data_IF_123925267944
#
_entry.id   IF_123925267944
#
_cell.length_a   1.000
_cell.length_b   1.000
_cell.length_c   1.000
_cell.angle_alpha   90.00
_cell.angle_beta   90.00
_cell.angle_gamma   90.00
#
_symmetry.space_group_name_H-M   'P 1'
#
loop_
_entity.id
_entity.type
_entity.pdbx_description
1 polymer ?
#
# COMPACT_ATOMS: atom_id res chain seq x y z
N UNK A 1 -8.16 -31.09 5.20
CA UNK A 1 -8.74 -30.19 4.07
C UNK A 1 -6.82 -29.79 4.02
N UNK A 2 -7.38 -29.69 2.56
CA UNK A 2 -6.15 -28.81 2.70
C UNK A 2 -6.14 -27.20 2.72
N UNK A 3 -4.86 -26.72 2.79
CA UNK A 3 -4.78 -25.18 2.97
C UNK A 3 -5.26 -24.77 1.60
N UNK A 4 -5.30 -25.12 0.79
CA UNK A 4 -5.92 -24.32 -0.43
C UNK A 4 -7.20 -24.26 -0.40
N UNK A 5 -7.91 -25.47 0.17
CA UNK A 5 -9.54 -26.12 0.51
C UNK A 5 -10.08 -25.18 1.29
N UNK A 6 -9.25 -24.93 2.68
CA UNK A 6 -9.74 -24.58 3.47
C UNK A 6 -9.73 -22.26 3.48
N UNK A 7 -8.59 -22.38 2.60
CA UNK A 7 -8.95 -20.89 1.90
C UNK A 7 -9.47 -20.37 1.27
N UNK A 8 -10.55 -21.02 0.25
CA UNK A 8 -11.35 -21.20 -0.50
C UNK A 8 -12.96 -21.36 0.18
N UNK A 9 -13.07 -22.11 1.28
CA UNK A 9 -14.02 -21.77 1.91
C UNK A 9 -14.29 -20.56 2.59
N UNK A 10 -13.56 -19.84 3.00
CA UNK A 10 -13.03 -18.77 3.87
C UNK A 10 -13.57 -17.50 2.88
N UNK A 11 -12.79 -17.35 1.70
CA UNK A 11 -12.80 -16.42 1.13
C UNK A 11 -13.98 -16.22 -0.17
N UNK A 12 -14.64 -18.00 -0.56
CA UNK A 12 -15.44 -17.46 -1.54
C UNK A 12 -17.09 -17.49 -0.60
N UNK A 13 -17.09 -17.24 -0.02
CA UNK A 13 -18.46 -17.10 1.43
C UNK A 13 -18.46 -15.21 1.16
N UNK A 14 -17.25 -15.33 0.90
CA UNK A 14 -17.33 -12.93 1.22
C UNK A 14 -17.22 -12.50 -0.13
N UNK A 15 -16.24 -13.10 -1.12
CA UNK A 15 -15.40 -11.99 -1.72
C UNK A 15 -16.19 -12.97 -3.32
N UNK A 16 -16.66 -12.16 -4.48
CA UNK A 16 -16.52 -12.50 -5.87
C UNK A 16 -15.34 -12.45 -6.46
N UNK A 17 -14.78 -13.24 -7.28
CA UNK A 17 -13.78 -13.19 -8.23
C UNK A 17 -13.55 -11.92 -9.00
N UNK A 18 -14.55 -10.79 -9.38
CA UNK A 18 -14.54 -9.83 -9.66
C UNK A 18 -14.13 -8.59 -8.97
N UNK A 19 -14.08 -9.24 -7.58
CA UNK A 19 -13.45 -8.22 -6.64
C UNK A 19 -12.25 -7.91 -6.78
N UNK A 20 -11.65 -9.46 -7.03
CA UNK A 20 -10.19 -9.81 -7.28
C UNK A 20 -9.63 -10.24 -8.71
N UNK A 21 -9.51 -9.61 -9.34
CA UNK A 21 -9.81 -10.35 -10.82
C UNK A 21 -8.36 -10.74 -11.47
N UNK A 22 -7.10 -10.09 -10.71
CA UNK A 22 -5.85 -10.11 -10.80
C UNK A 22 -5.37 -11.15 -10.29
N UNK A 23 -5.51 -11.57 -8.67
CA UNK A 23 -4.95 -12.20 -8.10
C UNK A 23 -5.89 -14.15 -8.49
N UNK A 24 -7.05 -13.53 -8.76
CA UNK A 24 -8.10 -14.86 -9.61
C UNK A 24 -7.55 -15.23 -10.63
N UNK A 25 -6.91 -14.16 -11.72
CA UNK A 25 -6.29 -14.48 -12.74
C UNK A 25 -5.00 -15.05 -12.54
N UNK A 26 -3.89 -15.17 -11.59
CA UNK A 26 -2.99 -15.52 -10.92
C UNK A 26 -3.12 -17.05 -10.56
N UNK A 27 -3.94 -17.02 -9.41
CA UNK A 27 -4.65 -18.48 -9.19
C UNK A 27 -4.84 -19.54 -10.10
N UNK A 28 -5.20 -18.77 -11.08
CA UNK A 28 -6.35 -19.93 -12.24
C UNK A 28 -4.81 -20.45 -13.34
N UNK A 29 -4.20 -19.56 -13.51
CA UNK A 29 -2.63 -19.74 -14.21
C UNK A 29 -1.63 -21.14 -13.33
N UNK A 30 -1.53 -20.24 -12.16
CA UNK A 30 -0.43 -20.88 -11.09
C UNK A 30 -0.74 -22.39 -11.07
N UNK A 31 -2.29 -22.84 -10.92
CA UNK A 31 -2.85 -24.33 -10.58
C UNK A 31 -1.75 -25.42 -11.30
N UNK A 32 -1.68 -24.45 -12.98
CA UNK A 32 -0.96 -25.37 -13.84
C UNK A 32 0.08 -25.21 -13.84
N UNK A 33 0.78 -23.63 -13.81
CA UNK A 33 2.31 -23.54 -13.95
C UNK A 33 3.43 -24.30 -12.59
N UNK A 34 2.57 -23.99 -11.80
CA UNK A 34 2.81 -24.12 -9.94
C UNK A 34 4.67 -23.25 -9.92
N UNK A 35 4.71 -22.45 -10.34
CA UNK A 35 5.91 -21.22 -10.50
C UNK A 35 7.06 -21.31 -9.04
N UNK A 36 6.28 -21.42 -7.50
CA UNK A 36 6.69 -21.78 -6.51
C UNK A 36 6.71 -23.23 -5.81
N UNK A 37 6.59 -24.54 -6.65
CA UNK A 37 6.97 -25.70 -6.56
C UNK A 37 8.37 -25.95 -5.61
N UNK A 38 8.00 -26.81 -4.56
CA UNK A 38 8.95 -26.96 -4.06
C UNK A 38 10.06 -25.59 -3.11
N UNK A 39 9.38 -24.54 -2.99
CA UNK A 39 10.21 -23.28 -2.82
C UNK A 39 9.30 -22.66 -1.50
N UNK A 40 10.00 -22.35 -0.17
CA UNK A 40 9.60 -22.24 0.85
C UNK A 40 9.63 -20.62 0.70
N UNK A 41 7.70 -20.15 0.53
CA UNK A 41 8.16 -18.40 0.80
C UNK A 41 7.38 -18.13 2.20
N UNK A 42 7.68 -17.11 3.02
CA UNK A 42 7.43 -15.96 3.76
C UNK A 42 6.52 -14.72 2.76
N UNK A 43 5.45 -14.98 3.24
CA UNK A 43 4.69 -13.80 2.32
C UNK A 43 3.77 -13.20 4.41
N UNK A 44 4.53 -11.70 4.30
CA UNK A 44 4.26 -10.77 5.44
C UNK A 44 3.91 -9.78 5.26
N UNK A 45 2.53 -9.87 4.35
CA UNK A 45 1.53 -8.42 4.48
C UNK A 45 0.79 -8.84 5.86
N UNK A 46 0.01 -7.06 6.04
CA UNK A 46 -0.96 -7.35 7.26
C UNK A 46 -1.91 -8.13 7.41
N UNK A 47 -2.00 -8.87 7.97
CA UNK A 47 -2.97 -10.49 7.71
C UNK A 47 -4.45 -9.70 8.61
N UNK A 48 -4.95 -10.06 7.75
CA UNK A 48 -6.78 -9.83 7.20
C UNK A 48 -7.32 -10.60 6.67
N UNK A 49 -8.68 -11.11 6.34
CA UNK A 49 -9.23 -11.89 5.91
C UNK A 49 -9.37 -11.66 4.02
N UNK A 50 -9.10 -10.41 3.61
CA UNK A 50 -8.67 -10.04 2.36
C UNK A 50 -7.46 -10.06 1.63
N UNK A 51 -6.37 -10.48 2.84
CA UNK A 51 -5.07 -10.67 2.56
C UNK A 51 -4.96 -11.90 2.27
N UNK A 52 -5.22 -13.01 2.54
CA UNK A 52 -5.53 -14.33 2.23
C UNK A 52 -5.89 -14.78 0.95
N UNK A 53 -6.36 -13.78 -0.04
CA UNK A 53 -6.51 -14.38 -1.58
C UNK A 53 -5.29 -14.04 -2.05
N UNK A 54 -3.63 -13.21 -1.50
CA UNK A 54 -2.71 -13.36 -2.10
C UNK A 54 -1.91 -14.70 -1.60
N UNK A 55 -2.46 -15.15 -0.31
CA UNK A 55 -1.99 -16.92 0.20
C UNK A 55 -2.97 -17.96 -0.46
N UNK A 56 -3.50 -17.65 -1.12
CA UNK A 56 -4.30 -19.04 -2.11
C UNK A 56 -3.74 -18.44 -3.12
N UNK A 57 -3.36 -17.76 -3.99
CA UNK A 57 -3.03 -17.31 -5.34
C UNK A 57 -1.49 -18.16 -5.08
N UNK A 58 -0.47 -17.97 -4.20
CA UNK A 58 0.20 -18.35 -4.22
C UNK A 58 0.71 -20.32 -3.62
N UNK A 59 -0.09 -20.46 -2.82
CA UNK A 59 -0.44 -21.86 -2.58
C UNK A 59 -0.80 -22.88 -4.02
N UNK A 60 -1.53 -21.93 -4.70
CA UNK A 60 -2.18 -22.78 -6.22
C UNK A 60 -0.80 -22.89 -7.15
N UNK A 61 -0.03 -21.76 -6.91
CA UNK A 61 1.82 -22.06 -7.11
C UNK A 61 2.94 -22.90 -6.90
N UNK A 62 2.30 -23.41 -5.73
CA UNK A 62 2.66 -24.65 -5.23
C UNK A 62 3.88 -24.41 -4.05
N UNK A 63 3.67 -22.95 -3.51
CA UNK A 63 4.56 -22.63 -2.15
C UNK A 63 4.33 -23.17 -1.15
N UNK A 64 5.09 -23.74 -0.76
CA UNK A 64 5.28 -23.57 0.96
C UNK A 64 5.60 -22.93 2.25
N UNK A 65 3.84 -22.28 2.37
CA UNK A 65 3.85 -20.90 2.75
C UNK A 65 3.92 -20.66 4.14
N UNK A 66 4.32 -19.71 4.84
CA UNK A 66 4.76 -19.07 5.58
C UNK A 66 4.33 -17.95 5.92
N UNK A 67 3.58 -17.40 6.54
CA UNK A 67 2.87 -15.90 7.37
C UNK A 67 3.58 -15.36 8.19
N UNK A 68 4.24 -14.26 7.84
CA UNK A 68 4.74 -13.48 8.48
C UNK A 68 4.24 -12.23 9.05
N UNK A 69 4.29 -11.89 11.05
CA UNK A 69 3.58 -11.37 11.18
C UNK A 69 4.33 -10.09 12.06
N UNK A 70 4.32 -8.75 11.64
CA UNK A 70 4.69 -7.69 12.86
C UNK A 70 3.88 -6.75 13.35
N UNK A 71 3.14 -6.13 12.29
CA UNK A 71 2.51 -4.30 13.19
C UNK A 71 1.16 -4.94 12.37
N UNK A 72 -0.39 -4.50 13.06
CA UNK A 72 -1.64 -4.15 12.21
C UNK A 72 -1.79 -5.50 11.42
N UNK A 73 -2.99 -6.42 12.61
CA UNK A 73 -3.07 -7.73 12.09
C UNK A 73 -4.59 -7.91 12.46
N UNK A 74 -6.21 -8.69 12.52
CA UNK A 74 -7.07 -8.87 12.60
C UNK A 74 -6.44 -10.21 13.33
N UNK A 75 -6.66 -10.22 15.24
CA UNK A 75 -6.41 -11.45 15.53
C UNK A 75 -7.19 -12.65 14.91
N UNK A 76 -7.98 -12.33 14.97
CA UNK A 76 -8.99 -13.52 14.66
C UNK A 76 -8.69 -14.42 13.02
N UNK A 77 -7.90 -13.35 12.25
CA UNK A 77 -7.56 -14.08 11.16
C UNK A 77 -6.27 -14.94 12.02
N UNK A 78 -5.17 -14.64 12.48
CA UNK A 78 -4.11 -15.28 12.82
C UNK A 78 -4.15 -16.04 13.01
N UNK A 79 -5.45 -16.42 14.35
CA UNK A 79 -5.96 -17.60 15.18
C UNK A 79 -6.24 -18.30 14.46
N UNK A 80 -6.86 -18.09 13.35
CA UNK A 80 -7.51 -18.85 11.97
C UNK A 80 -6.79 -19.58 11.78
N UNK A 81 -5.28 -18.99 11.26
CA UNK A 81 -4.49 -19.61 10.48
C UNK A 81 -3.66 -20.69 10.94
N UNK A 82 -3.45 -19.63 12.57
CA UNK A 82 -2.92 -21.24 13.31
C UNK A 82 -3.51 -22.27 13.32
N UNK A 83 -4.76 -22.02 13.66
CA UNK A 83 -5.92 -23.65 13.36
C UNK A 83 -5.79 -24.59 12.72
N UNK A 84 -5.35 -23.88 11.39
CA UNK A 84 -5.55 -24.44 10.49
C UNK A 84 -4.20 -25.22 9.98
N UNK A 85 -3.34 -24.98 10.73
CA UNK A 85 -1.73 -25.18 10.55
C UNK A 85 -1.12 -24.37 9.82
N UNK A 86 -1.22 -23.27 9.46
CA UNK A 86 -0.37 -22.31 8.64
C UNK A 86 0.80 -22.04 9.49
N UNK A 87 2.12 -21.57 9.31
CA UNK A 87 3.15 -21.33 10.54
C UNK A 87 3.11 -19.84 10.14
N UNK A 88 2.48 -18.86 11.45
CA UNK A 88 2.42 -17.69 11.72
C UNK A 88 3.73 -17.62 12.55
N UNK A 89 4.65 -16.71 11.86
CA UNK A 89 5.93 -16.03 12.27
C UNK A 89 6.27 -14.88 12.12
N UNK A 90 7.12 -14.55 13.18
CA UNK A 90 7.75 -12.88 13.46
C UNK A 90 8.95 -12.62 13.13
N UNK A 91 9.81 -12.08 12.87
CA UNK A 91 10.98 -11.63 12.59
C UNK A 91 11.76 -12.27 13.04
N UNK A 92 11.70 -12.33 14.80
CA UNK A 92 12.26 -12.89 15.52
C UNK A 92 12.42 -14.80 15.15
N UNK A 93 11.73 -15.44 15.05
CA UNK A 93 11.22 -16.55 14.76
C UNK A 93 12.07 -16.96 13.39
N UNK A 94 12.16 -16.25 12.96
CA UNK A 94 12.26 -16.37 11.11
C UNK A 94 14.14 -16.58 11.63
N UNK A 95 14.76 -14.93 11.91
CA UNK A 95 15.94 -14.98 12.48
C UNK A 95 16.55 -16.25 13.06
N UNK A 96 15.61 -16.68 14.01
CA UNK A 96 16.30 -17.87 14.64
C UNK A 96 16.17 -19.10 13.96
N UNK A 97 15.45 -19.34 13.29
CA UNK A 97 15.18 -20.64 12.16
C UNK A 97 16.49 -20.32 11.30
N UNK A 98 16.75 -19.03 10.78
CA UNK A 98 18.17 -19.00 10.20
C UNK A 98 19.27 -19.32 10.42
N UNK A 99 19.39 -19.07 11.64
CA UNK A 99 20.75 -18.97 12.37
C UNK A 99 21.18 -21.13 12.69
N UNK A 100 19.68 -21.43 12.63
CA UNK A 100 19.88 -22.92 12.33
C UNK A 100 20.05 -23.78 11.43
N UNK A 101 19.73 -22.58 10.10
CA UNK A 101 19.95 -23.36 8.53
C UNK A 101 19.11 -23.30 8.15
N UNK A 102 18.01 -23.11 8.75
CA UNK A 102 16.25 -23.57 8.01
C UNK A 102 16.21 -21.93 6.85
N UNK A 103 16.81 -21.74 6.13
CA UNK A 103 16.42 -20.38 5.05
C UNK A 103 15.30 -20.75 4.09
N UNK A 104 14.55 -19.38 3.67
CA UNK A 104 13.43 -19.33 2.78
C UNK A 104 14.02 -19.46 1.77
N UNK A 105 13.10 -19.14 0.83
CA UNK A 105 13.73 -19.26 -1.17
C UNK A 105 13.57 -17.97 -1.29
N UNK A 106 12.04 -16.89 -0.59
CA UNK A 106 11.67 -15.73 -0.80
C UNK A 106 11.00 -14.77 0.03
N UNK A 107 10.97 -13.59 0.65
CA UNK A 107 10.29 -12.96 0.97
C UNK A 107 9.82 -11.73 0.33
N UNK A 108 8.34 -11.90 0.70
CA UNK A 108 7.01 -11.12 -0.13
C UNK A 108 7.16 -10.31 1.35
N UNK A 109 7.78 -9.12 1.46
CA UNK A 109 7.70 -7.93 2.63
C UNK A 109 6.54 -6.85 2.30
N UNK A 110 6.25 -6.73 3.75
CA UNK A 110 5.73 -5.35 3.86
C UNK A 110 6.21 -4.40 5.26
N UNK A 111 6.67 -2.94 4.37
CA UNK A 111 7.89 -1.95 5.86
C UNK A 111 8.75 -2.85 6.12
N UNK A 112 9.39 -3.49 5.51
CA UNK A 112 10.55 -4.08 6.03
C UNK A 112 10.84 -4.83 7.62
N UNK A 113 9.81 -5.55 7.97
CA UNK A 113 10.25 -5.73 9.30
C UNK A 113 10.97 -7.67 9.10
N UNK A 114 11.30 -8.09 7.90
CA UNK A 114 11.72 -9.60 7.59
C UNK A 114 13.15 -8.91 6.51
N UNK A 115 13.46 -7.99 6.35
CA UNK A 115 14.55 -6.98 5.43
C UNK A 115 15.87 -7.80 6.00
N UNK A 116 15.91 -8.11 7.13
CA UNK A 116 17.14 -8.58 8.11
C UNK A 116 17.29 -9.86 7.68
N UNK A 117 16.17 -10.66 6.83
CA UNK A 117 16.66 -12.13 6.78
C UNK A 117 17.60 -12.27 5.41
N UNK A 118 17.83 -13.40 4.72
CA UNK A 118 18.47 -13.88 3.81
C UNK A 118 18.49 -14.64 3.06
N UNK A 119 17.19 -14.80 2.24
CA UNK A 119 16.47 -15.33 1.26
C UNK A 119 17.62 -15.99 0.06
N UNK A 120 17.15 -17.38 -0.47
CA UNK A 120 17.78 -17.30 -1.49
C UNK A 120 17.63 -17.05 -2.55
N UNK A 121 16.64 -16.48 -2.86
CA UNK A 121 16.51 -15.87 -4.51
C UNK A 121 16.33 -14.48 -4.16
N UNK A 122 15.60 -14.39 -3.51
CA UNK A 122 15.40 -12.33 -2.91
C UNK A 122 13.90 -11.78 -2.34
N UNK A 123 13.69 -10.94 -2.71
CA UNK A 123 12.63 -10.03 -1.83
C UNK A 123 11.71 -9.23 -2.92
N UNK A 124 10.21 -9.24 -2.11
CA UNK A 124 9.41 -8.25 -2.78
C UNK A 124 9.04 -7.29 -1.65
N UNK A 125 9.24 -6.18 -1.99
CA UNK A 125 9.20 -5.31 -0.62
C UNK A 125 7.84 -4.02 -1.54
N UNK A 126 6.64 -4.36 -0.52
CA UNK A 126 4.66 -3.80 -0.78
C UNK A 126 5.18 -2.46 -0.86
N UNK A 127 5.83 -1.66 0.47
CA UNK A 127 5.46 -0.32 0.48
C UNK A 127 6.62 0.52 0.57
N UNK A 128 6.19 2.14 0.46
CA UNK A 128 7.18 2.74 0.32
C UNK A 128 7.65 3.32 1.64
N UNK A 129 7.19 2.53 2.99
CA UNK A 129 7.90 2.97 4.46
C UNK A 129 9.20 1.86 4.43
N UNK A 130 8.95 0.83 3.39
CA UNK A 130 9.89 -0.20 3.97
C UNK A 130 11.40 -0.37 3.38
N UNK A 131 11.07 0.30 2.20
CA UNK A 131 12.25 0.79 1.42
C UNK A 131 13.71 0.98 1.44
N UNK A 132 13.97 1.65 2.61
CA UNK A 132 15.12 2.42 3.46
C UNK A 132 15.69 1.02 4.25
N UNK A 133 15.00 0.35 4.41
CA UNK A 133 15.80 -1.14 5.03
C UNK A 133 16.55 -1.93 3.96
N UNK A 134 16.10 -2.06 2.83
CA UNK A 134 16.60 -2.42 1.51
C UNK A 134 18.15 -1.87 0.92
N UNK A 135 18.25 -0.82 1.38
CA UNK A 135 18.97 -0.51 0.26
C UNK A 135 20.61 -0.59 0.20
N UNK A 136 21.05 -1.73 1.00
CA UNK A 136 21.89 -2.24 1.10
C UNK A 136 22.19 -3.72 0.96
N UNK A 137 20.68 -4.09 0.22
CA UNK A 137 20.46 -5.63 0.17
C UNK A 137 21.01 -6.53 -0.47
N UNK A 138 21.70 -7.34 0.15
CA UNK A 138 22.89 -8.14 -1.03
C UNK A 138 22.17 -9.34 -1.76
N UNK A 139 20.31 -9.34 -2.23
CA UNK A 139 19.79 -10.17 -2.73
C UNK A 139 18.86 -8.49 -3.58
N UNK A 140 18.54 -9.42 -4.89
CA UNK A 140 17.53 -8.69 -5.50
C UNK A 140 15.90 -8.06 -4.78
N UNK A 141 15.54 -6.85 -5.03
CA UNK A 141 14.41 -6.78 -4.21
C UNK A 141 13.40 -5.58 -5.05
N UNK A 142 12.73 -6.28 -5.52
CA UNK A 142 11.75 -5.52 -6.30
C UNK A 142 10.63 -4.80 -5.41
N UNK A 143 10.62 -3.26 -5.48
CA UNK A 143 10.18 -2.64 -4.78
C UNK A 143 8.37 -2.17 -5.35
N UNK A 144 7.55 -2.60 -5.19
CA UNK A 144 6.07 -3.01 -5.53
C UNK A 144 5.50 -1.86 -5.57
N UNK A 145 5.78 -0.93 -4.82
CA UNK A 145 5.12 0.23 -4.19
C UNK A 145 5.88 1.64 -5.28
N UNK A 146 6.89 1.16 -5.90
CA UNK A 146 6.79 2.26 -6.98
C UNK A 146 5.95 1.99 -8.19
N UNK A 147 5.19 0.80 -8.58
CA UNK A 147 4.50 0.50 -9.85
C UNK A 147 3.32 1.56 -10.00
N UNK A 148 2.52 1.63 -10.70
CA UNK A 148 1.05 2.18 -11.18
C UNK A 148 -0.01 1.99 -10.59
N UNK A 149 0.03 0.67 -10.50
CA UNK A 149 -0.97 -0.33 -10.05
C UNK A 149 -1.24 -0.10 -8.57
N UNK A 150 -0.25 0.05 -7.80
CA UNK A 150 0.39 0.98 -6.40
C UNK A 150 -0.96 1.98 -5.85
N UNK A 151 -1.14 3.01 -7.26
CA UNK A 151 -1.84 4.05 -6.85
C UNK A 151 -3.38 3.48 -6.58
N UNK A 152 -4.01 2.47 -7.07
CA UNK A 152 -5.14 2.23 -7.00
C UNK A 152 -5.29 1.94 -5.32
N UNK A 153 -4.95 1.48 -4.97
CA UNK A 153 -5.01 1.19 -3.18
C UNK A 153 -4.47 2.42 -2.72
N UNK A 154 -3.73 3.14 -3.09
CA UNK A 154 -3.17 3.88 -2.01
C UNK A 154 -4.11 5.52 -2.69
N UNK A 155 -4.46 5.44 -4.13
CA UNK A 155 -5.20 7.16 -3.96
C UNK A 155 -6.82 6.62 -4.33
N UNK A 156 -7.10 5.47 -4.38
CA UNK A 156 -8.76 4.78 -4.46
C UNK A 156 -9.16 4.28 -2.96
N UNK A 157 -8.23 3.06 -2.49
CA UNK A 157 -8.44 2.58 -1.55
C UNK A 157 -8.15 3.20 -0.30
N UNK A 158 -7.06 3.93 -0.32
CA UNK A 158 -7.05 4.81 1.29
C UNK A 158 -8.21 5.78 1.59
N UNK A 159 -8.48 6.76 0.45
CA UNK A 159 -9.60 7.81 0.45
C UNK A 159 -10.74 7.06 0.78
N UNK A 160 -10.69 5.88 0.57
CA UNK A 160 -12.41 5.27 0.49
C UNK A 160 -12.27 4.76 2.17
N UNK A 161 -11.18 4.06 2.58
CA UNK A 161 -10.90 3.62 3.87
C UNK A 161 -11.21 4.97 4.86
N UNK A 162 -10.73 5.98 4.52
CA UNK A 162 -10.79 7.10 5.56
C UNK A 162 -12.30 7.62 5.72
N UNK A 163 -13.15 7.67 4.48
CA UNK A 163 -14.30 7.85 5.16
C UNK A 163 -15.12 6.93 5.41
N UNK A 164 -15.05 5.77 5.46
CA UNK A 164 -15.18 4.31 5.79
C UNK A 164 -15.17 4.28 7.57
N UNK A 165 -13.92 4.74 7.59
CA UNK A 165 -13.39 5.28 8.98
C UNK A 165 -14.21 6.23 9.73
N UNK A 166 -14.66 6.95 9.38
CA UNK A 166 -15.68 8.19 10.05
C UNK A 166 -16.88 7.41 10.49
N UNK A 167 -17.45 7.15 9.02
CA UNK A 167 -18.82 6.30 9.03
C UNK A 167 -18.94 5.27 10.05
N UNK A 168 -18.37 4.66 9.85
CA UNK A 168 -18.02 3.22 11.36
C UNK A 168 -18.22 4.01 12.73
N UNK A 169 -17.76 5.37 13.21
CA UNK A 169 -17.38 6.14 14.44
C UNK A 169 -18.89 7.19 14.28
N UNK A 170 -19.78 6.38 13.62
CA UNK A 170 -20.86 8.05 13.33
C UNK A 170 -20.69 8.73 12.86
N UNK A 171 -19.63 9.43 12.25
CA UNK A 171 -19.47 10.83 11.85
C UNK A 171 -19.57 11.06 10.29
N UNK A 172 -20.28 9.90 9.91
CA UNK A 172 -20.46 9.90 8.21
C UNK A 172 -21.80 9.99 8.10
N UNK A 173 -22.39 10.45 7.16
CA UNK A 173 -23.86 10.80 6.80
C UNK A 173 -23.89 11.69 5.35
N UNK A 174 -23.68 13.32 5.92
CA UNK A 174 -23.72 13.68 5.22
C UNK A 174 -22.47 14.80 5.16
N UNK A 175 -21.61 14.77 3.86
CA UNK A 175 -20.40 15.28 3.55
C UNK A 175 -20.41 16.44 2.54
N UNK A 176 -21.77 16.64 2.02
CA UNK A 176 -22.25 18.08 1.18
C UNK A 176 -21.78 19.10 1.87
N UNK A 177 -21.06 20.03 1.34
CA UNK A 177 -20.70 21.23 1.40
C UNK A 177 -19.96 21.25 3.07
N UNK A 178 -19.47 20.03 3.58
CA UNK A 178 -18.42 19.92 4.88
C UNK A 178 -16.70 20.57 4.15
N UNK A 179 -16.31 21.21 5.53
CA UNK A 179 -14.90 21.35 4.88
C UNK A 179 -13.89 20.46 5.50
N UNK A 180 -13.04 19.67 4.15
CA UNK A 180 -11.86 18.96 4.52
C UNK A 180 -10.73 19.95 4.35
N UNK A 181 -9.87 19.70 5.67
CA UNK A 181 -8.77 20.12 4.75
C UNK A 181 -7.67 18.75 4.91
N UNK A 182 -7.31 18.27 3.86
CA UNK A 182 -5.71 17.74 3.87
C UNK A 182 -4.64 17.94 3.89
N UNK A 183 -3.72 17.42 4.87
CA UNK A 183 -2.29 17.49 4.94
C UNK A 183 -1.46 16.61 3.91
N UNK A 184 -0.62 17.07 2.94
CA UNK A 184 -0.38 15.79 2.50
C UNK A 184 -0.47 15.75 0.76
N UNK A 185 0.13 16.11 -0.26
CA UNK A 185 0.03 16.03 -1.82
C UNK A 185 -0.06 14.75 -2.55
N UNK A 186 0.61 13.98 -1.53
CA UNK A 186 1.17 12.50 -2.34
C UNK A 186 0.06 11.45 -1.83
N UNK A 187 0.45 10.06 -2.75
CA UNK A 187 -0.87 9.30 -3.84
C UNK A 187 -2.03 9.07 -2.27
N UNK A 188 -1.89 9.12 -0.94
CA UNK A 188 -2.80 9.12 0.06
C UNK A 188 -3.49 10.20 0.34
N UNK A 189 -2.66 11.31 0.77
CA UNK A 189 -3.91 12.77 0.67
C UNK A 189 -4.40 13.08 -0.09
N UNK A 190 -3.80 12.77 -1.43
CA UNK A 190 -4.58 12.94 -2.89
C UNK A 190 -5.91 12.12 -3.19
N UNK A 191 -5.46 10.76 -2.75
CA UNK A 191 -6.87 10.30 -2.95
C UNK A 191 -7.97 10.56 -1.65
N UNK A 192 -7.21 11.02 -0.40
CA UNK A 192 -8.96 11.28 0.65
C UNK A 192 -9.02 12.51 -0.50
N UNK A 193 -8.76 13.63 -0.37
CA UNK A 193 -8.97 14.49 -1.54
C UNK A 193 -9.86 14.49 -2.32
N UNK A 194 -9.44 13.74 -3.54
CA UNK A 194 -10.05 13.93 -4.65
C UNK A 194 -11.52 12.98 -4.34
N UNK A 195 -11.75 11.84 -3.14
CA UNK A 195 -12.89 11.10 -2.29
C UNK A 195 -13.38 12.39 -1.94
N UNK A 196 -13.24 12.69 -1.26
CA UNK A 196 -14.12 14.32 -0.56
C UNK A 196 -14.53 15.11 -1.53
N UNK A 197 -14.03 15.63 -2.60
CA UNK A 197 -14.45 16.05 -3.62
C UNK A 197 -16.34 15.44 -4.35
N UNK A 198 -15.65 14.24 -4.90
CA UNK A 198 -17.13 13.04 -4.89
C UNK A 198 -17.61 13.00 -4.43
N UNK A 199 -17.45 13.08 -2.68
CA UNK A 199 -18.67 13.05 -2.03
C UNK A 199 -19.24 14.45 -1.43
N UNK A 200 -19.14 15.44 -2.13
CA UNK A 200 -19.25 16.99 -1.84
C UNK A 200 -18.66 17.98 -1.01
N UNK A 201 -17.62 16.77 -0.73
CA UNK A 201 -16.92 17.96 0.28
C UNK A 201 -16.26 19.54 -0.26
N UNK A 202 -15.66 20.31 0.26
CA UNK A 202 -14.99 21.81 0.20
C UNK A 202 -13.39 21.37 1.08
N UNK A 203 -13.47 20.71 -0.15
CA UNK A 203 -11.77 20.49 0.11
C UNK A 203 -10.33 21.21 -0.28
N UNK A 204 -9.47 21.38 0.92
CA UNK A 204 -8.31 22.09 1.14
C UNK A 204 -7.11 21.11 0.62
N UNK A 205 -6.08 21.07 0.28
CA UNK A 205 -5.25 20.31 0.27
C UNK A 205 -3.89 21.53 0.88
N UNK A 206 -3.10 21.16 2.02
CA UNK A 206 -1.93 21.84 2.49
C UNK A 206 -0.68 20.87 1.91
N UNK A 207 0.46 21.30 1.27
CA UNK A 207 1.92 20.39 1.06
C UNK A 207 2.89 21.22 0.83
N UNK A 208 3.86 21.18 0.98
CA UNK A 208 5.59 21.63 0.37
C UNK A 208 5.75 21.98 -0.87
N UNK A 209 4.76 23.35 -1.54
CA UNK A 209 5.06 23.78 -3.09
C UNK A 209 6.17 23.94 -3.73
N UNK A 210 7.15 23.19 -2.57
CA UNK A 210 8.93 23.29 -2.94
C UNK A 210 9.11 22.36 -3.27
N UNK A 211 8.21 21.36 -2.86
CA UNK A 211 8.89 19.92 -3.31
C UNK A 211 8.59 19.56 -4.69
N UNK A 212 7.35 20.11 -5.26
CA UNK A 212 6.83 20.14 -6.67
C UNK A 212 7.93 20.54 -7.26
N UNK A 213 8.62 21.88 -7.40
CA UNK A 213 9.15 22.64 -8.08
C UNK A 213 10.57 22.00 -8.12
N UNK A 214 10.74 21.30 -7.41
CA UNK A 214 12.60 20.73 -7.69
C UNK A 214 12.61 19.34 -8.36
N UNK A 215 11.21 19.04 -8.66
CA UNK A 215 10.48 17.74 -9.49
C UNK A 215 10.51 18.37 -11.09
N UNK A 216 9.48 19.40 -11.56
CA UNK A 216 9.71 20.12 -13.15
C UNK A 216 10.68 20.37 -13.77
N UNK A 217 11.94 20.43 -12.85
CA UNK A 217 13.21 20.90 -13.24
C UNK A 217 13.78 20.25 -13.96
N UNK A 218 13.51 18.36 -13.59
CA UNK A 218 14.28 17.19 -13.65
C UNK A 218 13.55 16.53 -14.70
N UNK A 219 12.42 16.80 -15.01
CA UNK A 219 11.57 15.64 -15.04
C UNK A 219 11.76 15.12 -17.14
N UNK A 220 12.34 15.74 -17.09
CA UNK A 220 12.58 15.77 -18.67
C UNK A 220 13.90 14.76 -19.01
N UNK A 221 14.63 14.20 -18.26
CA UNK A 221 15.49 13.08 -17.87
C UNK A 221 16.32 12.53 -16.67
N UNK A 222 15.11 12.75 -16.26
CA UNK A 222 15.28 11.76 -14.61
C UNK A 222 14.57 10.45 -14.70
N UNK A 223 13.51 10.11 -15.42
CA UNK A 223 12.44 8.76 -15.33
C UNK A 223 13.63 7.39 -15.76
N UNK A 224 15.17 7.66 -16.85
CA UNK A 224 15.85 6.84 -16.74
C UNK A 224 17.13 6.15 -15.97
N UNK A 225 17.13 6.67 -14.83
CA UNK A 225 18.03 6.79 -13.94
C UNK A 225 17.42 6.53 -12.53
N UNK A 226 16.31 7.06 -12.09
CA UNK A 226 16.61 7.57 -10.55
C UNK A 226 16.56 6.44 -10.03
N UNK A 227 16.85 5.70 -9.13
CA UNK A 227 16.80 4.42 -8.04
C UNK A 227 15.35 4.18 -7.60
N UNK A 228 14.80 3.18 -6.83
CA UNK A 228 13.83 2.80 -6.71
C UNK A 228 13.32 3.98 -5.14
N UNK A 229 14.89 3.99 -4.68
CA UNK A 229 15.05 5.15 -3.41
C UNK A 229 15.15 6.20 -3.62
N UNK A 230 15.49 6.79 -4.76
CA UNK A 230 15.28 7.91 -4.99
C UNK A 230 13.90 8.65 -5.47
N UNK A 231 13.14 8.14 -6.01
CA UNK A 231 11.39 7.89 -6.26
C UNK A 231 11.11 9.11 -5.62
N UNK A 232 10.86 10.48 -5.90
CA UNK A 232 9.82 11.48 -5.08
C UNK A 232 8.78 10.40 -4.98
N UNK A 233 7.86 10.65 -3.56
CA UNK A 233 6.40 10.71 -3.57
C UNK A 233 6.02 11.56 -4.03
N UNK A 234 5.27 11.30 -5.36
CA UNK A 234 5.08 12.21 -6.23
C UNK A 234 4.22 13.11 -6.00
N UNK A 235 4.33 14.57 -6.55
CA UNK A 235 3.42 15.59 -6.46
C UNK A 235 1.89 15.29 -7.18
N UNK A 236 0.73 15.62 -6.80
CA UNK A 236 -0.31 15.32 -7.47
C UNK A 236 -1.03 16.46 -7.36
N UNK A 237 -0.44 17.89 -6.97
CA UNK A 237 -0.42 19.52 -6.71
C UNK A 237 -1.64 19.28 -8.10
N UNK A 238 -1.22 19.28 -9.54
CA UNK A 238 -1.62 19.83 -10.57
C UNK A 238 -2.90 18.75 -10.95
N UNK A 239 -3.11 17.87 -10.39
CA UNK A 239 -4.01 17.14 -10.52
C UNK A 239 -5.45 17.46 -9.59
N UNK A 240 -4.86 17.80 -8.33
CA UNK A 240 -5.75 18.25 -7.24
C UNK A 240 -6.91 19.61 -8.13
N UNK A 241 -5.77 20.56 -8.86
CA UNK A 241 -6.09 21.87 -9.26
C UNK A 241 -7.20 21.53 -9.90
N UNK A 242 -6.69 20.71 -10.78
CA UNK A 242 -7.50 20.17 -12.20
C UNK A 242 -8.98 19.30 -11.58
N UNK A 243 -9.27 19.22 -10.26
CA UNK A 243 -10.41 19.04 -9.55
C UNK A 243 -11.05 20.17 -8.55
N UNK A 244 -10.40 21.09 -9.20
CA UNK A 244 -11.12 22.19 -8.19
C UNK A 244 -10.74 22.52 -6.77
N UNK A 245 -9.66 21.24 -6.05
CA UNK A 245 -9.07 21.45 -4.89
C UNK A 245 -8.03 22.50 -4.86
N UNK A 246 -7.99 23.54 -3.99
CA UNK A 246 -7.12 24.41 -3.65
C UNK A 246 -6.28 23.90 -2.97
N UNK A 247 -4.65 24.43 -3.17
CA UNK A 247 -3.61 24.02 -2.28
C UNK A 247 -3.19 24.62 -1.97
N UNK A 248 -2.47 24.61 -0.88
CA UNK A 248 -1.70 25.66 0.20
C UNK A 248 -0.16 25.27 0.55
N UNK A 249 0.63 26.25 0.73
CA UNK A 249 1.29 26.13 1.23
C UNK A 249 1.83 25.52 2.79
N UNK A 250 2.38 24.84 2.81
CA UNK A 250 2.11 24.47 4.58
C UNK A 250 3.34 25.25 5.31
N UNK A 251 3.97 26.00 4.68
CA UNK A 251 4.75 27.02 5.51
C UNK A 251 3.95 28.62 5.76
N UNK A 252 2.80 28.46 5.11
CA UNK A 252 2.14 29.52 5.25
C UNK A 252 1.01 29.38 7.05
N UNK A 253 1.85 29.46 8.18
CA UNK A 253 1.26 29.07 9.16
C UNK A 253 0.23 29.39 9.64
N UNK A 254 0.10 31.22 9.32
CA UNK A 254 -1.09 32.01 9.42
C UNK A 254 -2.28 31.62 8.67
N UNK A 255 -2.46 31.07 7.26
CA UNK A 255 -3.67 30.88 6.36
C UNK A 255 -3.93 29.15 6.71
N UNK A 256 -3.04 28.24 6.88
CA UNK A 256 -2.98 27.28 7.29
C UNK A 256 -3.39 26.71 8.94
N UNK A 257 -3.31 28.12 9.91
CA UNK A 257 -3.93 27.59 11.26
C UNK A 257 -5.08 28.23 11.44
N UNK A 258 -5.79 29.32 9.98
CA UNK A 258 -7.11 29.61 9.98
C UNK A 258 -7.70 28.30 9.38
N UNK A 259 -7.18 27.79 8.66
CA UNK A 259 -8.11 26.36 7.98
C UNK A 259 -8.10 25.58 8.77
N UNK A 260 -7.33 25.22 9.47
CA UNK A 260 -7.55 24.09 10.91
C UNK A 260 -8.72 24.67 11.61
N UNK A 261 -8.89 26.03 12.09
CA UNK A 261 -10.22 26.44 13.16
C UNK A 261 -11.66 26.22 12.31
N UNK A 262 -11.42 26.79 11.32
CA UNK A 262 -12.48 26.89 10.27
C UNK A 262 -12.51 25.67 9.35
N UNK A 263 -12.04 24.34 9.40
CA UNK A 263 -12.75 23.56 8.81
C UNK A 263 -13.99 22.38 9.62
N UNK A 264 -14.49 21.62 9.08
CA UNK A 264 -15.01 20.25 9.86
C UNK A 264 -14.39 18.97 10.18
N UNK A 265 -13.49 18.41 9.18
CA UNK A 265 -12.05 17.54 9.18
C UNK A 265 -11.16 18.08 8.84
N UNK A 266 -10.32 17.36 9.73
CA UNK A 266 -8.56 17.77 9.67
C UNK A 266 -8.06 16.24 9.47
N UNK A 267 -7.14 16.17 8.51
CA UNK A 267 -6.78 14.94 8.40
C UNK A 267 -5.09 15.25 7.41
N UNK A 268 -3.89 14.44 8.33
CA UNK A 268 -3.31 13.94 8.09
C UNK A 268 -2.13 13.02 7.01
N UNK A 269 -1.90 12.98 6.08
CA UNK A 269 -1.52 12.03 5.54
C UNK A 269 0.28 12.32 4.55
N UNK A 270 0.78 13.16 5.21
CA UNK A 270 2.10 13.87 5.48
C UNK A 270 3.03 12.31 4.60
N UNK A 271 3.24 11.74 5.69
CA UNK A 271 4.14 10.55 5.72
C UNK A 271 5.36 11.29 6.60
N UNK A 272 4.88 11.86 7.65
CA UNK A 272 6.60 12.81 7.90
C UNK A 272 5.65 12.97 9.21
N UNK A 273 6.79 12.16 10.86
CA UNK A 273 6.62 12.95 12.04
C UNK A 273 6.13 13.87 12.13
N UNK A 274 5.44 14.32 13.09
CA UNK A 274 5.94 15.91 13.44
C UNK A 274 5.66 16.72 12.77
N UNK A 275 4.80 16.55 11.28
CA UNK A 275 4.78 17.17 9.95
C UNK A 275 3.68 18.46 10.80
N UNK A 276 2.86 18.63 11.75
CA UNK A 276 2.27 20.01 12.35
C UNK A 276 2.09 20.28 13.43
N UNK A 277 3.66 20.00 14.34
CA UNK A 277 4.17 20.62 15.24
C UNK A 277 4.77 21.92 15.39
N UNK A 278 4.25 22.61 14.50
CA UNK A 278 4.57 24.34 14.59
C UNK A 278 4.10 24.67 15.26
N UNK A 279 4.51 25.73 16.58
CA UNK A 279 3.46 25.89 17.71
C UNK A 279 2.11 26.87 17.34
N UNK A 280 1.90 27.48 16.02
CA UNK A 280 0.97 28.20 15.59
C UNK A 280 0.08 26.88 15.08
N UNK A 281 0.40 25.97 14.72
CA UNK A 281 -0.37 24.83 14.37
C UNK A 281 -1.17 24.26 15.33
N UNK A 282 -0.11 24.02 16.19
CA UNK A 282 -0.62 23.68 17.54
C UNK A 282 -1.04 24.27 17.98
N UNK A 283 -1.52 25.69 18.16
CA UNK A 283 -2.76 26.44 18.80
C UNK A 283 -3.55 26.01 18.36
N UNK A 284 -4.03 26.06 17.18
CA UNK A 284 -5.14 26.00 16.06
C UNK A 284 -5.64 24.62 16.11
N UNK A 285 -4.80 23.64 16.60
CA UNK A 285 -5.09 21.99 16.49
C UNK A 285 -5.82 21.52 18.31
N UNK A 286 -5.17 22.84 19.01
CA UNK A 286 -5.99 22.50 20.61
C UNK A 286 -7.20 23.11 20.64
N UNK A 287 -7.67 24.06 19.80
CA UNK A 287 -8.75 25.30 20.17
C UNK A 287 -10.13 24.62 18.95
N UNK A 288 -9.40 24.09 18.14
CA UNK A 288 -10.19 23.89 17.04
C UNK A 288 -11.51 22.72 17.13
N UNK A 289 -12.74 22.18 16.79
CA UNK A 289 -13.60 21.54 16.95
C UNK A 289 -14.03 20.85 15.60
N UNK A 290 -13.07 20.64 14.60
CA UNK A 290 -13.10 19.66 13.76
C UNK A 290 -12.22 18.28 14.34
N UNK A 291 -13.38 17.54 13.75
CA UNK A 291 -12.27 15.80 13.66
C UNK A 291 -11.11 15.60 13.19
N UNK A 292 -10.22 15.21 14.33
CA UNK A 292 -8.68 15.04 13.58
C UNK A 292 -8.74 13.51 13.29
N UNK A 293 -8.02 13.54 12.09
CA UNK A 293 -7.31 11.94 11.86
C UNK A 293 -6.18 11.90 11.62
N UNK A 294 -5.09 10.91 11.72
CA UNK A 294 -4.36 10.53 10.69
C UNK A 294 -4.09 9.51 9.55
N UNK A 295 -3.87 9.92 8.41
CA UNK A 295 -3.62 8.63 7.68
C UNK A 295 -2.29 7.95 7.57
N UNK A 296 -1.35 8.61 7.92
CA UNK A 296 0.07 8.09 7.70
C UNK A 296 0.13 7.34 8.67
N UNK A 297 1.66 6.44 8.68
CA UNK A 297 2.44 5.79 9.70
C UNK A 297 2.78 6.35 10.95
N UNK A 298 3.29 7.45 10.99
CA UNK A 298 3.83 8.63 11.72
C UNK A 298 2.85 9.00 12.65
N UNK A 299 3.01 9.63 13.83
CA UNK A 299 2.26 10.41 14.32
C UNK A 299 3.19 11.59 13.91
N UNK A 300 1.64 12.13 12.67
CA UNK A 300 2.33 13.58 12.23
C UNK A 300 1.54 15.23 13.17
N UNK A 301 0.95 14.64 14.14
CA UNK A 301 0.42 15.71 15.01
C UNK A 301 1.11 16.14 16.18
N UNK A 302 1.80 15.49 16.02
CA UNK A 302 3.24 15.46 17.16
C UNK A 302 2.88 15.50 18.63
N UNK A 303 3.78 15.26 20.11
CA UNK A 303 3.39 14.87 20.78
C UNK A 303 2.49 16.01 22.03
N UNK A 304 2.55 17.64 21.18
CA UNK A 304 1.64 18.72 21.95
C UNK A 304 0.30 18.81 21.88
N UNK A 305 0.10 17.47 20.78
CA UNK A 305 -1.69 17.62 20.59
C UNK A 305 -1.88 15.91 21.33
N UNK A 306 -2.83 16.20 22.26
CA UNK A 306 -3.40 15.24 23.12
C UNK A 306 -4.31 13.80 22.15
N UNK A 307 -3.60 12.76 22.52
CA UNK A 307 -3.30 11.22 21.59
C UNK A 307 -5.19 11.39 21.51
N UNK A 308 -6.13 11.54 22.50
CA UNK A 308 -7.91 11.39 22.71
C UNK A 308 -8.33 12.27 22.08
N UNK A 309 -7.30 13.53 21.16
CA UNK A 309 -7.84 14.28 20.26
C UNK A 309 -8.04 14.03 19.14
N UNK A 310 -7.63 12.70 18.48
CA UNK A 310 -7.20 12.16 17.61
C UNK A 310 -7.80 11.18 17.03
N UNK A 311 -8.40 10.94 16.33
CA UNK A 311 -9.38 9.47 15.82
C UNK A 311 -8.29 8.08 15.99
N UNK A 312 -8.47 7.31 16.19
CA UNK A 312 -7.20 6.33 16.43
C UNK A 312 -6.19 6.43 17.28
N UNK A 313 -6.12 6.92 18.09
CA UNK A 313 -4.69 7.22 19.14
C UNK A 313 -3.74 7.86 17.81
N UNK A 314 -4.13 8.72 16.79
CA UNK A 314 -3.35 9.17 16.22
C UNK A 314 -2.37 7.77 15.11
N UNK A 315 -3.11 7.00 14.97
CA UNK A 315 -2.94 5.55 14.07
C UNK A 315 -3.46 5.91 13.14
N UNK A 316 -3.07 5.82 11.83
CA UNK A 316 -3.84 6.06 10.52
C UNK A 316 -5.11 5.00 10.52
N UNK A 317 -6.65 6.18 10.41
CA UNK A 317 -7.82 5.83 10.58
C UNK A 317 -8.39 4.43 10.42
N UNK A 318 -8.13 4.16 8.85
CA UNK A 318 -8.56 3.14 8.12
C UNK A 318 -8.11 1.77 9.46
N UNK A 319 -7.33 1.77 9.53
CA UNK A 319 -6.97 0.64 10.77
C UNK A 319 -8.27 0.13 11.24
N UNK A 320 -9.15 1.02 12.18
CA UNK A 320 -10.16 0.59 12.85
C UNK A 320 -11.16 -0.46 12.08
N UNK A 321 -11.02 -0.59 10.88
CA UNK A 321 -12.25 -1.08 10.05
C UNK A 321 -11.97 -2.78 10.01
N UNK A 322 -12.78 -3.81 9.80
CA UNK A 322 -12.33 -5.02 9.72
C UNK A 322 -11.57 -5.19 8.45
N UNK A 323 -11.73 -4.34 7.21
CA UNK A 323 -10.89 -4.89 6.22
C UNK A 323 -10.21 -2.93 5.61
N UNK A 324 -8.61 -2.49 6.84
CA UNK A 324 -8.20 -1.34 6.05
C UNK A 324 -8.04 -0.84 4.70
N UNK A 325 -8.24 -1.33 3.91
CA UNK A 325 -8.89 -1.45 2.38
C UNK A 325 -9.23 -2.31 2.16
N UNK A 326 -10.34 -2.40 1.33
CA UNK A 326 -11.28 -3.18 0.77
C UNK A 326 -10.47 -4.27 -0.97
N UNK A 327 -10.62 -5.54 -0.69
CA UNK A 327 -10.23 -6.36 -1.37
C UNK A 327 -9.71 -5.57 -3.05
N UNK A 328 -11.16 -5.10 -3.63
CA UNK A 328 -11.46 -4.51 -4.55
C UNK A 328 -10.13 -3.54 -4.96
N UNK A 329 -9.42 -2.70 -3.92
CA UNK A 329 -8.74 -2.07 -4.49
C UNK A 329 -7.08 -1.87 -4.20
N UNK A 330 -7.13 -3.25 -2.91
CA UNK A 330 -5.81 -3.62 -3.11
C UNK A 330 -5.45 -5.09 -3.67
N UNK A 331 -6.52 -5.88 -4.57
CA UNK A 331 -6.24 -7.16 -5.76
C UNK A 331 -4.88 -6.98 -6.36
N UNK A 332 -4.50 -5.25 -7.10
CA UNK A 332 -3.77 -5.61 -8.27
C UNK A 332 -2.15 -5.23 -7.50
N UNK A 333 -2.26 -4.46 -6.21
CA UNK A 333 -1.40 -4.46 -5.29
C UNK A 333 -0.58 -5.92 -4.75
N UNK A 334 -1.43 -6.69 -4.25
CA UNK A 334 -1.25 -8.17 -3.92
C UNK A 334 -1.03 -8.73 -5.38
N UNK A 335 -1.23 -8.81 -6.42
CA UNK A 335 -1.24 -9.44 -7.48
C UNK A 335 0.16 -8.91 -7.62
N UNK A 336 0.64 -8.02 -7.80
CA UNK A 336 2.24 -7.91 -7.83
C UNK A 336 2.61 -8.02 -7.35
N UNK A 337 2.29 -8.18 -5.84
CA UNK A 337 3.42 -8.73 -4.91
C UNK A 337 3.78 -9.88 -5.85
N UNK A 338 3.05 -10.86 -5.45
CA UNK A 338 3.23 -12.61 -5.88
C UNK A 338 3.69 -12.38 -6.87
N UNK A 339 3.57 -11.53 -8.10
CA UNK A 339 3.78 -11.53 -9.44
C UNK A 339 5.43 -11.70 -9.58
N UNK A 340 5.66 -10.48 -8.99
CA UNK A 340 7.04 -10.07 -8.81
C UNK A 340 7.54 -11.36 -7.96
N UNK A 341 7.67 -12.36 -6.64
CA UNK A 341 8.40 -13.23 -6.73
C UNK A 341 8.47 -14.23 -8.02
N UNK A 342 7.38 -14.50 -8.51
CA UNK A 342 7.32 -15.12 -9.45
C UNK A 342 8.53 -14.98 -10.90
N UNK A 343 8.71 -13.55 -10.98
CA UNK A 343 9.58 -12.72 -12.17
C UNK A 343 10.86 -13.39 -11.15
N UNK A 344 11.35 -13.14 -9.93
CA UNK A 344 12.69 -13.06 -9.41
C UNK A 344 12.79 -15.08 -9.19
N UNK A 345 11.81 -15.89 -9.38
CA UNK A 345 12.35 -17.34 -9.68
C UNK A 345 12.54 -17.14 -10.93
N UNK A 346 12.25 -17.23 -12.17
CA UNK A 346 12.23 -17.20 -12.93
C UNK A 346 13.62 -16.78 -13.94
N UNK A 347 14.11 -15.68 -13.00
CA UNK A 347 15.35 -15.07 -13.13
C UNK A 347 16.43 -15.74 -12.81
N UNK A 348 16.00 -16.10 -11.56
CA UNK A 348 17.16 -17.35 -10.69
C UNK A 348 17.44 -18.57 -11.65
N UNK A 349 16.14 -19.10 -12.35
CA UNK A 349 16.17 -20.37 -13.27
C UNK A 349 17.12 -20.30 -14.56
N UNK A 350 17.22 -19.17 -15.04
CA UNK A 350 17.86 -18.24 -16.06
C UNK A 350 19.39 -18.55 -15.89
N UNK A 351 20.27 -17.95 -14.97
CA UNK A 351 21.15 -18.10 -14.44
C UNK A 351 21.28 -19.61 -14.00
N UNK A 352 21.02 -20.53 -13.44
CA UNK A 352 21.31 -21.91 -12.97
C UNK A 352 21.78 -22.50 -14.59
N UNK A 353 20.98 -22.37 -15.98
CA UNK A 353 20.89 -22.84 -17.29
C UNK A 353 22.27 -21.97 -17.77
N UNK A 354 22.97 -21.09 -17.19
CA UNK A 354 23.74 -20.63 -17.49
C UNK A 354 24.98 -21.10 -17.69
N UNK A 355 26.18 -21.30 -18.24
CA UNK A 355 26.94 -22.07 -18.30
C UNK A 355 28.22 -21.22 -17.92
N UNK A 356 28.10 -19.31 -17.38
CA UNK A 356 29.01 -18.95 -17.20
C UNK A 356 28.76 -18.57 -15.69
N UNK A 357 29.62 -19.44 -14.96
CA UNK A 357 29.58 -18.96 -13.85
C UNK A 357 30.53 -18.18 -12.99
N UNK A 358 31.07 -17.22 -13.75
CA UNK A 358 31.65 -15.99 -13.90
C UNK A 358 30.78 -14.33 -13.69
N UNK A 359 29.65 -14.46 -14.10
CA UNK A 359 28.90 -13.56 -14.25
C UNK A 359 27.19 -13.37 -13.73
N UNK A 360 27.13 -15.19 -13.39
CA UNK A 360 25.32 -15.42 -12.77
C UNK A 360 25.05 -15.25 -11.54
N UNK A 361 25.11 -14.05 -11.51
CA UNK A 361 24.43 -13.40 -10.46
C UNK A 361 22.57 -12.56 -10.73
N UNK A 362 21.79 -13.24 -9.81
CA UNK A 362 20.96 -11.89 -9.90
C UNK A 362 21.34 -10.75 -9.31
N UNK A 363 21.03 -9.71 -10.21
CA UNK A 363 21.47 -8.11 -9.57
C UNK A 363 21.30 -7.97 -7.88
N UNK A 364 21.90 -7.82 -7.43
CA UNK A 364 22.11 -6.91 -6.16
C UNK A 364 20.80 -5.65 -6.08
N UNK A 365 20.52 -5.01 -5.02
CA UNK A 365 19.80 -4.33 -4.69
C UNK A 365 17.88 -3.86 -5.43
N UNK A 366 17.58 -2.77 -5.02
CA UNK A 366 16.33 -2.13 -5.20
C UNK A 366 16.03 -2.21 -6.76
N UNK A 367 14.81 -2.66 -7.37
CA UNK A 367 14.32 -2.89 -8.39
C UNK A 367 12.92 -2.11 -8.85
N UNK A 368 12.52 -1.84 -9.96
CA UNK A 368 11.25 -1.70 -10.12
C UNK A 368 10.26 -3.11 -10.81
N UNK A 369 9.32 -2.67 -10.30
CA UNK A 369 8.17 -3.54 -11.61
C UNK A 369 8.30 -3.45 -12.87
N UNK A 370 8.70 -4.49 -13.45
CA UNK A 370 8.18 -4.99 -14.87
C UNK A 370 7.50 -4.21 -15.43
N UNK A 371 7.27 -2.84 -16.00
CA UNK A 371 5.85 -2.75 -16.88
C UNK A 371 5.24 -3.43 -17.91
N UNK A 372 5.68 -4.65 -18.38
CA UNK A 372 4.85 -5.78 -18.33
C UNK A 372 3.88 -6.23 -17.61
N UNK A 373 4.35 -6.67 -16.64
CA UNK A 373 3.59 -7.22 -15.24
C UNK A 373 2.30 -5.90 -15.08
N UNK A 374 2.96 -4.85 -14.39
CA UNK A 374 2.07 -4.39 -14.40
C UNK A 374 0.83 -3.90 -15.03
N UNK A 375 1.03 -3.32 -16.63
CA UNK A 375 0.36 -3.26 -17.57
C UNK A 375 -0.99 -4.80 -18.10
N UNK A 376 0.03 -5.56 -18.00
CA UNK A 376 -0.83 -7.12 -17.55
C UNK A 376 -2.04 -6.84 -16.29
N UNK A 377 -1.49 -6.56 -15.13
CA UNK A 377 -2.51 -7.10 -14.05
C UNK A 377 -3.51 -5.89 -14.18
N UNK A 378 -3.15 -4.61 -14.38
CA UNK A 378 -3.76 -3.36 -14.88
C UNK A 378 -5.12 -3.33 -16.15
N UNK A 379 -4.92 -4.35 -16.96
CA UNK A 379 -5.82 -4.33 -17.73
C UNK A 379 -7.07 -5.51 -17.52
N UNK A 380 -6.21 -6.61 -16.86
CA UNK A 380 -7.20 -7.73 -15.94
C UNK A 380 -8.08 -6.61 -15.22
N UNK A 381 -7.74 -6.17 -14.23
CA UNK A 381 -9.03 -5.58 -13.06
C UNK A 381 -9.51 -4.22 -13.91
N UNK A 382 -9.22 -3.67 -14.82
CA UNK A 382 -9.93 -2.71 -15.75
C UNK A 382 -11.35 -3.83 -16.37
N UNK A 383 -10.56 -4.53 -16.90
CA UNK A 383 -12.20 -5.48 -18.13
C UNK A 383 -13.10 -6.37 -17.24
N UNK A 384 -12.09 -7.14 -16.07
CA UNK A 384 -13.09 -8.54 -15.42
C UNK A 384 -13.33 -7.61 -13.81
N UNK A 385 -12.99 -6.39 -13.54
CA UNK A 385 -12.56 -6.02 -12.13
C UNK A 385 -13.97 -4.48 -11.85
N UNK A 386 -14.45 -5.27 -10.62
CA UNK A 386 -15.88 -4.57 -10.24
C UNK A 386 -15.00 -2.68 -10.03
N UNK A 387 -13.85 -2.79 -9.94
CA UNK A 387 -13.29 -1.06 -10.03
C UNK A 387 -13.08 -0.79 -11.45
N UNK A 388 -12.87 -0.91 -12.28
CA UNK A 388 -12.53 -1.02 -13.63
C UNK A 388 -13.00 0.64 -14.16
N UNK A 389 -14.10 1.10 -13.79
CA UNK A 389 -14.24 2.54 -14.23
C UNK A 389 -13.55 3.61 -13.52
N UNK A 390 -13.46 2.99 -12.38
CA UNK A 390 -12.89 4.07 -11.30
C UNK A 390 -11.18 4.27 -11.28
N UNK A 391 -10.56 3.21 -11.98
CA UNK A 391 -9.25 2.95 -12.53
C UNK A 391 -8.98 3.89 -13.74
N UNK A 392 -10.03 3.97 -14.58
CA UNK A 392 -10.26 4.47 -16.07
C UNK A 392 -10.04 5.82 -15.36
N UNK A 393 -11.05 6.10 -14.48
CA UNK A 393 -11.33 7.65 -14.08
C UNK A 393 -9.63 7.72 -13.68
N UNK A 394 -9.06 7.71 -12.83
CA UNK A 394 -8.07 7.82 -12.11
C UNK A 394 -6.90 7.96 -12.78
N UNK A 395 -6.62 6.90 -14.38
CA UNK A 395 -5.76 6.72 -15.02
C UNK A 395 -5.87 8.47 -16.18
N UNK A 396 -7.22 9.43 -15.82
CA UNK A 396 -7.57 10.31 -16.87
C UNK A 396 -8.32 10.10 -18.19
N UNK A 397 -8.72 8.66 -18.32
CA UNK A 397 -9.73 8.00 -19.40
C UNK A 397 -10.75 8.93 -18.68
N UNK A 398 -11.63 9.58 -19.90
CA UNK A 398 -13.31 9.81 -19.71
C UNK A 398 -14.02 8.76 -19.11
N UNK A 399 -14.88 9.21 -17.99
CA UNK A 399 -16.15 8.31 -17.87
C UNK A 399 -16.71 7.92 -19.08
N UNK A 400 -16.86 6.38 -19.86
CA UNK A 400 -17.93 5.53 -20.49
C UNK A 400 -18.82 6.24 -19.72
N UNK A 401 -19.60 7.00 -19.70
CA UNK A 401 -21.18 6.89 -19.61
C UNK A 401 -21.78 5.52 -19.54
N UNK A 402 -21.76 5.07 -19.01
CA UNK A 402 -23.01 3.91 -19.04
C UNK A 402 -24.30 4.28 -17.86
N UNK A 403 -25.12 4.53 -19.04
CA UNK A 403 -26.51 4.98 -18.10
C UNK A 403 -27.03 3.34 -17.91
#
# INVERSE_FOLDING_TARGET
>A
MDLQSILSSVLDEVYEKNEYPALAALESEWTHTRPFDGLRVLVATPIYRNTMTEYRALVAGGADLLVGFSEFNDPDVVDFMREWGVPVVTPAEMLEAESRGEFVDLVLDCAGPFAVLHPKIGFVELTRSGVHYYKDAEKPVYVADSGIVKRIETSLGTGDGYFRGLEKLGLGGDFEGKKLLVFGSGKVGSGIALQGVRRGCNVTVVTDLKRGQSQTANSENAEHSAAPETMPAGDFSAVLEQNDVAVVDCHDYATVASLIENSDFVVTATGVKNALAAPELTEALLSTKAILANMGVEDEYGEAVPTEKVLNDKGPLNFILEEPTHLKYIDTSLALHAALAERLVQEAATLEDSSDAASAEISAGLRFPPQEIEQRLLTIAIQNGVIGPEICSMLGGIPTEMD
#
